data_IF_319195531315
#
_entry.id   IF_319195531315
#
_cell.length_a   1.000
_cell.length_b   1.000
_cell.length_c   1.000
_cell.angle_alpha   90.00
_cell.angle_beta   90.00
_cell.angle_gamma   90.00
#
_symmetry.space_group_name_H-M   'P 1'
#
loop_
_entity.id
_entity.type
_entity.pdbx_description
1 polymer ?
#
# COMPACT_ATOMS: atom_id res chain seq x y z
N UNK A 1 -20.31 16.76 -86.34
CA UNK A 1 -21.27 16.68 -85.00
C UNK A 1 -20.38 16.79 -83.48
N UNK A 2 -19.16 16.50 -83.62
CA UNK A 2 -18.43 15.74 -82.50
C UNK A 2 -17.96 16.91 -81.97
N UNK A 3 -17.53 18.39 -81.92
CA UNK A 3 -17.10 19.55 -80.86
C UNK A 3 -18.14 19.36 -80.22
N UNK A 4 -19.57 19.67 -81.09
CA UNK A 4 -20.25 19.93 -79.68
C UNK A 4 -20.91 19.08 -78.50
N UNK A 5 -20.69 18.08 -79.07
CA UNK A 5 -20.99 16.85 -77.93
C UNK A 5 -19.62 16.69 -76.66
N UNK A 6 -18.40 17.42 -77.60
CA UNK A 6 -17.06 17.40 -76.51
C UNK A 6 -16.96 18.52 -75.26
N UNK A 7 -17.45 19.52 -76.08
CA UNK A 7 -17.76 20.70 -74.83
C UNK A 7 -19.21 20.51 -74.31
N UNK A 8 -20.07 19.59 -74.67
CA UNK A 8 -21.35 19.66 -74.10
C UNK A 8 -20.77 18.54 -72.74
N UNK A 9 -20.29 17.31 -73.09
CA UNK A 9 -19.63 16.38 -71.82
C UNK A 9 -18.49 17.60 -70.47
N UNK A 10 -17.57 18.00 -71.56
CA UNK A 10 -17.12 18.95 -70.62
C UNK A 10 -17.41 20.25 -69.41
N UNK A 11 -18.48 20.31 -70.07
CA UNK A 11 -19.72 21.16 -69.18
C UNK A 11 -19.94 20.51 -68.16
N UNK A 12 -20.89 19.36 -68.35
CA UNK A 12 -21.24 18.39 -67.48
C UNK A 12 -20.48 17.78 -66.51
N UNK A 13 -19.17 17.61 -66.94
CA UNK A 13 -17.99 17.00 -66.01
C UNK A 13 -17.57 17.92 -65.16
N UNK A 14 -17.73 19.30 -65.55
CA UNK A 14 -17.40 20.15 -64.62
C UNK A 14 -18.66 20.49 -63.12
N UNK A 15 -19.66 20.91 -64.13
CA UNK A 15 -21.20 20.31 -63.33
C UNK A 15 -21.41 19.14 -62.25
N UNK A 16 -21.31 18.09 -62.29
CA UNK A 16 -21.11 17.20 -61.78
C UNK A 16 -19.64 17.22 -60.25
N UNK A 17 -18.47 17.72 -61.14
CA UNK A 17 -17.75 17.83 -60.20
C UNK A 17 -17.70 19.36 -59.07
N UNK A 18 -18.61 19.84 -58.96
CA UNK A 18 -19.44 21.40 -58.41
C UNK A 18 -20.27 20.64 -57.33
N UNK A 19 -20.92 20.10 -58.11
CA UNK A 19 -21.93 19.59 -57.42
C UNK A 19 -21.60 18.29 -56.22
N UNK A 20 -20.27 17.67 -56.64
CA UNK A 20 -19.85 16.40 -55.84
C UNK A 20 -18.95 17.66 -54.78
N UNK A 21 -18.60 18.53 -55.54
CA UNK A 21 -17.54 19.23 -54.18
C UNK A 21 -18.66 20.23 -52.81
N UNK A 22 -19.57 20.64 -53.72
CA UNK A 22 -20.99 21.50 -52.65
C UNK A 22 -21.17 20.40 -51.50
N UNK A 23 -21.82 18.85 -52.00
CA UNK A 23 -22.14 17.93 -51.49
C UNK A 23 -21.42 17.54 -50.26
N UNK A 24 -19.94 17.31 -50.78
CA UNK A 24 -19.09 17.18 -49.94
C UNK A 24 -18.61 17.79 -48.64
N UNK A 25 -19.48 19.09 -48.43
CA UNK A 25 -18.61 20.20 -47.53
C UNK A 25 -19.70 20.44 -46.15
N UNK A 26 -20.64 19.38 -46.27
CA UNK A 26 -21.58 19.31 -44.76
C UNK A 26 -21.27 18.67 -44.22
N UNK A 27 -19.54 18.01 -43.81
CA UNK A 27 -18.99 17.47 -42.79
C UNK A 27 -19.05 18.92 -41.39
N UNK A 28 -20.05 19.18 -40.51
CA UNK A 28 -20.06 19.30 -39.39
C UNK A 28 -18.56 19.44 -38.71
N UNK A 29 -18.76 21.10 -38.56
CA UNK A 29 -17.35 21.09 -37.59
C UNK A 29 -17.59 21.05 -36.37
N UNK A 30 -17.52 19.35 -36.12
CA UNK A 30 -17.47 19.02 -35.02
C UNK A 30 -15.65 19.71 -34.67
N UNK A 31 -16.18 20.69 -33.73
CA UNK A 31 -14.48 20.39 -32.49
C UNK A 31 -14.45 19.36 -32.41
N UNK A 32 -13.47 18.44 -32.62
CA UNK A 32 -12.59 17.27 -32.32
C UNK A 32 -11.95 18.35 -31.20
N UNK A 33 -12.41 18.47 -30.40
CA UNK A 33 -11.75 18.14 -28.75
C UNK A 33 -10.27 17.48 -29.40
N UNK A 34 -9.32 17.87 -28.99
CA UNK A 34 -8.36 17.43 -29.03
C UNK A 34 -8.21 16.32 -27.58
N UNK A 35 -9.20 15.27 -27.52
CA UNK A 35 -9.34 14.52 -26.28
C UNK A 35 -9.14 13.08 -26.77
N UNK A 36 -7.85 12.84 -27.23
CA UNK A 36 -7.47 11.48 -26.97
C UNK A 36 -5.88 11.51 -26.47
N UNK A 37 -6.12 11.65 -25.12
CA UNK A 37 -4.22 11.93 -24.46
C UNK A 37 -3.91 10.50 -24.72
N UNK A 38 -4.79 9.40 -24.35
CA UNK A 38 -4.39 7.92 -24.56
C UNK A 38 -3.32 7.62 -25.83
N UNK A 39 -4.05 7.82 -26.91
CA UNK A 39 -3.74 7.44 -28.31
C UNK A 39 -2.80 8.38 -28.35
N UNK A 40 -2.69 9.99 -28.16
CA UNK A 40 -1.08 10.36 -28.09
C UNK A 40 0.05 10.30 -27.03
N UNK A 41 -0.22 9.70 -26.14
CA UNK A 41 0.61 8.77 -25.18
C UNK A 41 1.06 7.74 -25.93
N UNK A 42 0.28 6.44 -26.17
CA UNK A 42 0.74 5.51 -26.91
C UNK A 42 1.55 5.59 -28.39
N UNK A 43 1.28 6.81 -29.30
CA UNK A 43 2.25 7.03 -30.47
C UNK A 43 3.55 7.66 -29.82
N UNK A 44 3.52 8.15 -28.77
CA UNK A 44 4.98 9.05 -28.48
C UNK A 44 5.56 8.29 -27.63
N UNK A 45 4.98 7.03 -26.85
CA UNK A 45 5.39 5.55 -26.39
C UNK A 45 6.55 4.63 -27.35
N UNK A 46 5.54 4.54 -28.64
CA UNK A 46 6.07 4.22 -29.91
C UNK A 46 7.47 4.52 -30.33
N UNK A 47 6.94 5.99 -30.60
CA UNK A 47 8.47 6.69 -30.76
C UNK A 47 9.57 6.35 -29.82
N UNK A 48 9.45 7.27 -28.39
CA UNK A 48 10.39 7.15 -27.61
C UNK A 48 11.03 5.74 -27.29
N UNK A 49 10.51 4.54 -27.53
CA UNK A 49 10.97 3.05 -27.51
C UNK A 49 11.94 2.99 -28.13
N UNK A 50 11.81 3.48 -29.28
CA UNK A 50 12.38 3.07 -31.22
C UNK A 50 13.75 3.87 -31.67
N UNK A 51 13.67 5.24 -30.91
CA UNK A 51 15.05 6.28 -31.46
C UNK A 51 16.35 6.13 -30.52
N UNK A 52 17.39 6.44 -30.77
CA UNK A 52 18.50 6.52 -29.69
C UNK A 52 17.87 7.77 -28.71
N UNK A 53 19.01 7.61 -27.38
CA UNK A 53 18.68 8.54 -26.70
C UNK A 53 18.97 10.34 -27.04
N UNK A 54 20.29 10.33 -27.99
CA UNK A 54 20.11 11.61 -28.42
C UNK A 54 19.46 12.39 -29.20
N UNK A 55 19.08 11.09 -30.09
CA UNK A 55 17.60 11.92 -30.87
C UNK A 55 16.49 12.51 -30.16
N UNK A 56 16.50 11.80 -29.07
CA UNK A 56 15.08 12.40 -28.23
C UNK A 56 15.63 13.76 -27.78
N UNK A 57 16.66 13.77 -27.04
CA UNK A 57 17.23 15.27 -26.10
C UNK A 57 17.55 16.20 -27.37
N UNK A 58 17.58 15.96 -28.74
CA UNK A 58 17.84 16.82 -29.70
C UNK A 58 15.95 17.45 -30.38
N UNK A 59 15.56 16.53 -30.38
CA UNK A 59 13.82 16.85 -30.41
C UNK A 59 13.45 17.38 -29.32
N UNK A 60 13.59 17.23 -28.06
CA UNK A 60 13.18 18.05 -27.33
C UNK A 60 13.37 19.60 -27.10
N UNK A 61 14.63 20.03 -27.18
CA UNK A 61 15.55 20.94 -27.25
C UNK A 61 15.19 21.88 -28.69
N UNK A 62 14.66 21.29 -29.37
CA UNK A 62 13.99 22.10 -30.88
C UNK A 62 12.64 22.02 -30.86
N UNK A 63 11.81 21.63 -29.83
CA UNK A 63 10.43 21.55 -29.38
C UNK A 63 10.21 23.06 -29.01
N UNK A 64 9.39 23.84 -29.41
CA UNK A 64 9.06 25.16 -28.98
C UNK A 64 8.09 25.43 -27.91
N UNK A 65 8.32 25.74 -26.53
CA UNK A 65 7.82 26.00 -25.66
C UNK A 65 6.55 26.53 -25.71
N UNK A 66 5.31 26.39 -25.83
CA UNK A 66 3.84 26.63 -25.78
C UNK A 66 2.90 26.23 -25.24
N UNK A 67 1.74 26.91 -25.42
CA UNK A 67 0.55 25.95 -25.00
C UNK A 67 0.19 24.84 -25.39
N UNK A 68 0.82 24.44 -26.47
CA UNK A 68 0.50 23.30 -27.26
C UNK A 68 0.85 22.26 -27.47
N UNK A 69 2.27 22.33 -26.82
CA UNK A 69 3.11 21.80 -26.61
C UNK A 69 3.98 21.26 -25.08
N UNK A 70 3.42 21.88 -24.53
CA UNK A 70 3.41 21.55 -22.41
C UNK A 70 3.14 20.36 -22.30
N UNK A 71 2.01 19.56 -22.43
CA UNK A 71 1.77 19.01 -22.90
C UNK A 71 2.54 17.19 -23.09
N UNK A 72 3.23 17.78 -23.95
CA UNK A 72 4.03 17.16 -25.02
C UNK A 72 5.65 16.77 -23.97
N UNK A 73 5.86 17.74 -23.77
CA UNK A 73 7.17 18.04 -22.40
C UNK A 73 7.00 17.45 -21.25
N UNK A 74 5.75 17.37 -20.65
CA UNK A 74 5.20 16.85 -19.24
C UNK A 74 5.54 14.96 -19.35
N UNK A 75 5.31 14.99 -20.96
CA UNK A 75 4.58 13.37 -20.78
C UNK A 75 6.48 12.94 -21.16
N UNK A 76 7.16 13.28 -22.08
CA UNK A 76 8.34 13.32 -22.65
C UNK A 76 9.45 13.20 -21.23
N UNK A 77 9.48 13.96 -20.16
CA UNK A 77 10.09 14.70 -18.54
C UNK A 77 9.55 12.76 -17.82
N UNK A 78 8.29 12.74 -17.70
CA UNK A 78 7.79 11.69 -16.84
C UNK A 78 8.09 9.68 -17.76
N UNK A 79 8.15 10.06 -18.88
CA UNK A 79 8.31 8.47 -19.50
C UNK A 79 10.40 8.58 -19.05
N UNK A 80 10.84 9.60 -19.20
CA UNK A 80 12.50 9.86 -18.76
C UNK A 80 12.42 9.22 -17.20
N UNK A 81 11.86 9.71 -16.39
CA UNK A 81 11.77 9.15 -14.98
C UNK A 81 11.32 8.08 -14.88
N UNK A 82 10.21 7.47 -15.26
CA UNK A 82 9.85 6.44 -14.71
C UNK A 82 11.32 5.08 -15.71
N UNK A 83 11.63 5.26 -17.21
CA UNK A 83 12.63 4.47 -17.34
C UNK A 83 13.96 4.69 -15.80
N UNK A 84 13.70 5.67 -15.13
CA UNK A 84 14.94 5.80 -14.41
C UNK A 84 15.92 6.70 -14.80
N UNK A 85 15.60 7.11 -15.55
CA UNK A 85 16.81 8.75 -16.60
C UNK A 85 16.71 9.79 -15.80
N UNK A 86 16.76 10.24 -14.51
CA UNK A 86 16.21 10.89 -13.47
C UNK A 86 16.86 12.57 -14.00
N UNK A 87 18.15 12.46 -14.20
CA UNK A 87 18.72 13.70 -14.64
C UNK A 87 18.18 14.54 -15.81
N UNK A 88 17.28 13.19 -16.71
CA UNK A 88 17.09 14.06 -17.76
C UNK A 88 15.42 14.43 -17.80
N UNK A 89 14.52 13.85 -17.14
CA UNK A 89 13.45 14.06 -16.63
C UNK A 89 13.65 15.36 -15.71
N UNK A 90 15.13 15.98 -15.02
CA UNK A 90 14.99 16.91 -14.17
C UNK A 90 15.25 17.96 -15.57
N UNK A 91 16.40 18.00 -16.16
CA UNK A 91 16.66 18.95 -16.90
C UNK A 91 15.38 19.19 -18.11
N UNK A 92 14.39 18.46 -18.25
CA UNK A 92 13.04 18.88 -19.29
C UNK A 92 12.08 19.24 -18.42
N UNK A 93 12.01 19.44 -16.95
CA UNK A 93 10.92 20.29 -16.45
C UNK A 93 11.61 21.55 -15.56
N UNK A 94 13.21 21.64 -15.46
CA UNK A 94 13.71 22.70 -15.42
C UNK A 94 13.86 23.58 -16.28
N UNK A 95 13.66 23.11 -17.58
CA UNK A 95 14.31 24.09 -18.84
C UNK A 95 12.53 24.50 -18.75
N UNK A 96 11.36 23.84 -18.31
CA UNK A 96 10.49 24.29 -18.99
C UNK A 96 9.85 24.89 -17.97
N UNK A 97 9.97 25.12 -16.73
CA UNK A 97 10.17 26.07 -15.58
C UNK A 97 10.49 27.71 -15.88
N UNK A 98 11.75 27.50 -16.45
CA UNK A 98 13.25 28.77 -17.03
C UNK A 98 12.28 29.39 -18.06
N UNK A 99 11.63 28.89 -18.89
CA UNK A 99 11.09 29.69 -19.85
C UNK A 99 9.46 30.48 -19.91
N UNK A 100 10.24 31.74 -20.36
CA UNK A 100 9.04 32.95 -19.56
C UNK A 100 7.53 32.50 -20.49
N UNK A 101 7.11 31.68 -21.69
CA UNK A 101 6.63 31.66 -22.80
C UNK A 101 5.92 30.51 -21.87
N UNK A 102 6.06 29.92 -21.09
CA UNK A 102 5.86 28.29 -19.82
C UNK A 102 4.24 29.39 -19.35
N UNK A 103 2.55 29.35 -20.25
CA UNK A 103 1.63 29.12 -19.35
C UNK A 103 1.50 29.40 -18.35
N UNK A 104 1.26 30.32 -17.68
CA UNK A 104 1.15 30.51 -15.67
C UNK A 104 0.38 29.42 -15.13
N UNK A 105 -0.76 28.78 -16.02
CA UNK A 105 -1.32 27.89 -15.46
C UNK A 105 -0.93 26.51 -14.92
N UNK A 106 0.03 26.20 -16.06
CA UNK A 106 1.07 24.90 -16.20
C UNK A 106 1.81 25.27 -14.96
N UNK A 107 2.41 25.87 -14.70
CA UNK A 107 3.70 25.99 -13.67
C UNK A 107 3.39 25.30 -12.16
N UNK A 108 2.67 25.00 -11.65
CA UNK A 108 2.31 24.14 -10.87
C UNK A 108 2.18 22.75 -11.26
N UNK A 109 1.69 22.30 -12.01
CA UNK A 109 2.02 20.80 -12.87
C UNK A 109 3.42 21.24 -13.06
N UNK A 110 4.11 22.02 -13.60
CA UNK A 110 5.91 21.33 -14.06
C UNK A 110 6.18 21.36 -12.47
N UNK A 111 6.36 22.73 -11.99
CA UNK A 111 6.52 22.36 -10.51
C UNK A 111 6.41 20.90 -9.58
N UNK A 112 5.18 20.44 -9.71
CA UNK A 112 4.98 18.93 -8.88
C UNK A 112 5.57 18.07 -9.40
N UNK A 113 5.81 17.79 -11.02
CA UNK A 113 6.69 17.02 -11.88
C UNK A 113 8.01 16.86 -11.53
N UNK A 114 8.47 18.08 -11.69
CA UNK A 114 9.89 18.17 -10.84
C UNK A 114 10.30 18.06 -9.56
N UNK A 115 9.19 17.89 -8.99
CA UNK A 115 9.61 17.82 -7.26
C UNK A 115 9.00 16.40 -7.35
N UNK A 116 8.99 15.76 -8.33
CA UNK A 116 8.48 13.98 -8.40
C UNK A 116 10.10 13.39 -9.20
N UNK A 117 10.34 14.75 -10.14
CA UNK A 117 11.69 13.97 -10.66
C UNK A 117 13.02 13.88 -9.38
N UNK A 118 12.94 15.13 -8.54
CA UNK A 118 13.94 15.35 -7.45
C UNK A 118 13.72 14.18 -6.42
N UNK A 119 12.70 13.73 -6.17
CA UNK A 119 12.19 11.99 -4.98
C UNK A 119 12.93 11.15 -5.92
N UNK A 120 12.80 10.88 -6.79
CA UNK A 120 13.43 9.71 -7.98
C UNK A 120 14.65 9.47 -7.83
N UNK A 121 15.65 10.87 -7.75
CA UNK A 121 17.05 11.33 -7.95
C UNK A 121 17.56 11.24 -6.53
N UNK A 122 16.65 11.11 -5.53
CA UNK A 122 17.39 11.17 -4.20
C UNK A 122 17.84 12.76 -3.90
N UNK A 123 17.39 14.20 -4.39
CA UNK A 123 17.06 15.39 -4.04
C UNK A 123 16.50 15.64 -3.35
N UNK A 124 16.60 15.25 -2.07
CA UNK A 124 14.78 15.23 -0.91
C UNK A 124 15.28 16.58 -0.55
N UNK A 125 15.88 17.63 -0.09
CA UNK A 125 15.62 19.29 -0.14
C UNK A 125 15.28 19.87 -0.89
N UNK A 126 15.69 19.56 -2.17
CA UNK A 126 15.32 20.50 -3.62
C UNK A 126 13.85 20.21 -3.93
N UNK A 127 13.59 18.38 -3.66
CA UNK A 127 11.74 18.30 -3.87
C UNK A 127 11.19 19.09 -2.57
N UNK A 128 11.38 18.70 -1.25
CA UNK A 128 10.61 19.63 -0.61
C UNK A 128 10.06 20.73 -0.76
N UNK A 129 11.24 21.77 -1.16
CA UNK A 129 11.11 23.09 -1.02
C UNK A 129 9.85 23.49 -2.22
N UNK A 130 10.14 22.31 -3.71
CA UNK A 130 9.04 22.61 -4.77
C UNK A 130 7.53 22.03 -4.08
N UNK A 131 7.71 21.14 -3.16
CA UNK A 131 6.40 20.79 -2.89
C UNK A 131 5.84 21.90 -1.71
N UNK A 132 6.71 22.53 -1.30
CA UNK A 132 6.05 23.34 -0.08
C UNK A 132 5.47 24.46 -0.94
N UNK A 133 5.98 25.25 -1.84
CA UNK A 133 5.59 25.91 -3.26
C UNK A 133 3.96 26.06 -3.57
N UNK A 134 4.01 24.82 -3.75
CA UNK A 134 2.54 23.89 -4.22
C UNK A 134 1.58 24.00 -3.15
N UNK A 135 1.28 24.11 -1.43
CA UNK A 135 0.45 23.71 -1.00
C UNK A 135 -0.14 25.07 -0.68
N UNK A 136 -0.06 26.11 -1.06
CA UNK A 136 -1.11 26.97 -1.22
C UNK A 136 -2.01 26.85 -2.50
N UNK A 137 -1.38 26.38 -3.58
CA UNK A 137 -2.30 25.53 -4.30
C UNK A 137 -3.85 24.76 -4.48
N UNK A 138 -4.56 25.24 -5.42
CA UNK A 138 -5.94 25.13 -5.24
C UNK A 138 -6.02 23.27 -5.47
N UNK A 139 -5.22 23.40 -6.57
CA UNK A 139 -5.12 22.05 -7.73
C UNK A 139 -4.49 21.12 -7.60
N UNK A 140 -2.97 21.57 -6.97
CA UNK A 140 -1.89 21.07 -6.94
C UNK A 140 -1.28 21.33 -5.35
N UNK A 141 -2.35 21.71 -4.37
CA UNK A 141 -2.09 21.55 -2.95
C UNK A 141 -1.83 19.87 -1.89
N UNK A 142 -3.14 19.63 -2.49
CA UNK A 142 -3.26 18.33 -1.94
C UNK A 142 -2.37 16.77 -2.29
N UNK A 143 -2.21 16.72 -3.59
CA UNK A 143 -1.24 16.34 -4.21
C UNK A 143 0.24 16.61 -3.58
N UNK A 144 0.57 17.90 -3.59
CA UNK A 144 2.04 18.37 -2.64
C UNK A 144 2.33 17.79 -1.42
N UNK A 145 1.21 18.01 -0.74
CA UNK A 145 0.92 17.75 0.58
C UNK A 145 0.80 15.94 0.90
N UNK A 146 0.27 15.16 0.21
CA UNK A 146 0.64 13.60 -0.31
C UNK A 146 1.87 13.08 -0.26
N UNK A 147 2.52 14.03 -1.33
CA UNK A 147 4.20 13.58 -1.54
C UNK A 147 5.02 14.08 -0.46
N UNK A 148 4.66 14.95 0.39
CA UNK A 148 5.36 15.23 1.28
C UNK A 148 5.59 14.67 2.64
N UNK A 149 3.90 14.04 3.36
CA UNK A 149 3.37 12.88 3.77
C UNK A 149 4.75 11.72 3.60
N UNK A 150 4.98 11.52 1.88
CA UNK A 150 5.66 10.38 1.74
C UNK A 150 6.49 10.40 1.80
N UNK A 151 7.66 11.40 2.00
CA UNK A 151 8.88 12.19 1.83
C UNK A 151 9.34 11.87 3.14
N UNK A 152 8.49 12.57 4.03
CA UNK A 152 9.00 12.55 5.74
C UNK A 152 8.67 11.09 6.18
N UNK A 153 7.85 10.38 5.85
CA UNK A 153 7.86 8.91 6.41
C UNK A 153 8.93 8.07 5.75
N UNK A 154 9.31 8.73 4.23
CA UNK A 154 11.02 8.12 4.08
C UNK A 154 12.37 8.27 5.02
N UNK A 155 12.11 9.78 5.27
CA UNK A 155 13.14 10.00 6.46
C UNK A 155 12.95 9.74 7.70
N UNK A 156 11.84 9.08 8.34
CA UNK A 156 11.68 8.68 9.40
C UNK A 156 11.34 10.20 10.10
N UNK A 157 11.08 11.47 9.54
CA UNK A 157 10.42 12.76 10.12
C UNK A 157 9.20 12.69 10.66
N UNK A 158 8.49 11.63 11.02
CA UNK A 158 7.23 11.44 11.80
C UNK A 158 6.38 12.69 12.46
N UNK A 159 7.12 13.84 12.95
CA UNK A 159 6.42 14.80 13.37
C UNK A 159 6.03 15.91 12.11
N UNK A 160 6.60 16.14 11.54
CA UNK A 160 6.74 16.98 10.07
C UNK A 160 4.95 15.83 9.35
N UNK A 161 5.54 14.64 9.14
CA UNK A 161 4.02 14.22 8.87
C UNK A 161 3.48 14.33 8.85
N UNK A 162 3.36 14.23 10.38
CA UNK A 162 2.43 14.29 11.37
C UNK A 162 1.55 15.40 11.19
N UNK A 163 2.50 16.44 10.89
CA UNK A 163 1.65 17.84 11.07
C UNK A 163 1.34 18.10 9.34
N UNK A 164 1.54 17.50 8.31
CA UNK A 164 1.28 17.92 6.94
C UNK A 164 -0.20 17.06 7.12
N UNK A 165 -0.77 15.82 7.27
CA UNK A 165 -1.38 14.96 7.66
C UNK A 165 -2.56 15.57 8.05
N UNK A 166 -2.20 16.10 9.18
CA UNK A 166 -3.46 16.17 10.35
C UNK A 166 -4.14 18.15 9.28
N UNK A 167 -2.73 18.85 8.65
CA UNK A 167 -3.65 19.54 8.01
C UNK A 167 -4.77 19.47 7.35
N UNK A 168 -4.27 18.58 6.17
CA UNK A 168 -4.97 17.66 5.34
C UNK A 168 -6.64 17.24 5.97
N UNK A 169 -6.35 16.54 7.19
CA UNK A 169 -7.63 16.05 7.53
C UNK A 169 -8.45 16.82 8.35
N UNK A 170 -8.32 18.36 8.78
CA UNK A 170 -8.98 19.21 8.93
C UNK A 170 -10.09 19.79 7.79
N UNK A 171 -9.59 19.83 6.56
CA UNK A 171 -10.15 20.52 5.40
C UNK A 171 -10.86 18.98 4.56
N UNK A 172 -10.66 17.99 4.72
CA UNK A 172 -11.64 17.19 4.40
C UNK A 172 -11.73 15.83 5.34
N UNK A 173 -12.77 14.99 5.25
CA UNK A 173 -13.13 13.75 5.59
C UNK A 173 -12.58 12.51 4.97
N UNK A 174 -11.10 12.53 4.54
CA UNK A 174 -11.16 11.56 3.72
C UNK A 174 -10.34 10.44 4.81
N UNK A 175 -10.83 8.97 4.66
CA UNK A 175 -10.47 8.06 5.28
C UNK A 175 -9.37 7.40 5.54
N UNK A 176 -9.04 7.43 3.86
CA UNK A 176 -7.46 7.02 3.97
C UNK A 176 -6.27 7.89 4.86
N UNK A 177 -6.39 9.27 4.30
CA UNK A 177 -5.87 10.05 5.32
C UNK A 177 -5.56 9.94 6.84
N UNK A 178 -6.67 10.13 7.31
CA UNK A 178 -7.13 9.54 8.71
C UNK A 178 -6.45 8.09 8.78
N UNK A 179 -6.43 7.21 8.22
CA UNK A 179 -5.75 5.76 8.55
C UNK A 179 -4.05 6.04 8.38
N UNK A 180 -3.40 6.71 7.62
CA UNK A 180 -2.36 7.37 7.53
C UNK A 180 -1.95 8.19 8.59
N UNK A 181 -2.86 9.29 9.27
CA UNK A 181 -2.26 9.90 10.52
C UNK A 181 -2.12 9.01 11.66
N UNK A 182 -3.48 7.98 11.96
CA UNK A 182 -3.86 7.04 12.73
C UNK A 182 -1.90 6.32 12.49
N UNK A 183 -1.41 6.14 11.88
CA UNK A 183 -0.19 4.87 11.58
C UNK A 183 0.85 5.63 11.90
N UNK A 184 0.87 7.11 11.30
CA UNK A 184 1.93 8.26 11.55
C UNK A 184 2.25 8.71 13.34
N UNK A 185 0.72 8.58 13.76
CA UNK A 185 0.82 9.37 15.48
C UNK A 185 1.28 7.38 15.81
N UNK A 186 1.06 6.73 15.76
CA UNK A 186 1.32 5.61 16.36
C UNK A 186 3.38 5.31 16.20
N UNK A 187 3.37 6.05 15.73
CA UNK A 187 5.22 5.75 14.98
C UNK A 187 5.72 6.99 16.38
N UNK A 188 5.19 8.29 16.50
CA UNK A 188 5.42 9.22 17.72
C UNK A 188 4.94 8.34 18.71
N UNK A 189 4.18 7.80 18.77
CA UNK A 189 3.86 7.29 20.23
C UNK A 189 5.17 6.13 20.67
N UNK A 190 5.84 4.90 19.75
CA UNK A 190 6.88 4.25 19.80
C UNK A 190 8.28 4.86 20.29
N UNK A 191 8.14 5.96 19.49
CA UNK A 191 9.26 6.91 19.86
C UNK A 191 9.33 7.45 21.00
N UNK A 192 7.98 7.92 21.41
CA UNK A 192 7.90 8.35 23.05
C UNK A 192 7.80 7.04 23.90
N UNK A 193 7.82 5.84 23.88
CA UNK A 193 7.71 4.75 24.25
C UNK A 193 9.69 4.65 24.48
N UNK A 194 10.21 4.50 23.30
CA UNK A 194 11.45 4.57 23.36
C UNK A 194 12.46 5.15 24.37
N UNK A 195 11.94 6.30 24.79
CA UNK A 195 12.43 7.32 25.26
C UNK A 195 11.50 7.33 26.85
N UNK A 196 10.91 6.31 27.08
CA UNK A 196 10.33 6.31 28.61
C UNK A 196 9.01 7.53 29.09
N UNK A 197 8.78 8.50 27.67
CA UNK A 197 7.83 9.03 28.07
C UNK A 197 6.18 8.37 27.79
N UNK A 198 5.98 7.69 29.24
CA UNK A 198 4.48 6.90 28.84
C UNK A 198 3.78 7.86 29.28
N UNK A 199 3.72 9.51 29.18
CA UNK A 199 2.29 9.91 29.40
C UNK A 199 2.31 10.06 27.66
N UNK A 200 2.66 10.86 26.95
CA UNK A 200 2.68 10.68 25.58
C UNK A 200 2.94 10.36 24.95
N UNK A 201 3.62 8.88 24.79
CA UNK A 201 2.96 7.71 24.17
C UNK A 201 1.52 7.00 24.55
N UNK A 202 1.00 7.49 25.75
CA UNK A 202 -0.40 7.03 25.76
C UNK A 202 -1.06 7.60 25.53
N UNK A 203 -0.85 8.91 25.65
CA UNK A 203 -1.88 10.61 24.47
C UNK A 203 -1.88 10.10 23.41
N UNK A 204 -0.92 9.81 22.50
CA UNK A 204 -0.49 9.57 21.29
C UNK A 204 -1.52 8.33 20.78
N UNK A 205 -1.43 7.29 21.25
CA UNK A 205 -1.69 5.82 20.96
C UNK A 205 -3.95 6.22 21.35
N UNK A 206 -3.74 6.96 21.98
CA UNK A 206 -5.63 6.98 22.07
C UNK A 206 -6.58 8.07 21.05
N UNK A 207 -4.92 9.29 20.58
CA UNK A 207 -5.51 10.10 19.23
C UNK A 207 -4.69 9.33 18.18
N UNK A 208 -4.22 8.19 18.01
CA UNK A 208 -4.24 7.51 16.86
C UNK A 208 -5.84 6.83 16.96
N UNK A 209 -6.30 6.33 17.76
CA UNK A 209 -7.83 5.12 17.64
C UNK A 209 -8.41 6.20 17.84
N UNK A 210 -8.69 7.78 17.83
CA UNK A 210 -9.55 8.39 17.68
C UNK A 210 -9.75 8.63 15.94
N UNK A 211 -8.89 9.12 15.58
CA UNK A 211 -8.42 9.04 13.99
C UNK A 211 -8.71 7.83 12.86
N UNK A 212 -7.89 6.73 14.26
CA UNK A 212 -8.76 5.25 12.88
C UNK A 212 -9.25 4.06 14.12
N UNK A 213 -10.31 4.02 14.36
CA UNK A 213 -10.79 3.05 15.21
C UNK A 213 -10.35 1.78 15.15
N UNK A 214 -10.26 1.21 13.92
CA UNK A 214 -9.69 0.32 13.43
C UNK A 214 -8.24 -0.23 13.09
N UNK A 215 -7.37 0.57 13.91
CA UNK A 215 -6.01 0.77 13.82
C UNK A 215 -5.77 0.08 15.02
N UNK A 216 -5.10 -1.37 14.33
CA UNK A 216 -4.84 -2.61 15.46
C UNK A 216 -3.35 -2.27 16.07
N UNK A 217 -2.51 -1.68 15.04
CA UNK A 217 -1.36 -1.24 15.75
C UNK A 217 -1.38 -0.44 16.55
N UNK A 218 -2.36 0.57 17.35
CA UNK A 218 -2.63 1.52 18.12
C UNK A 218 -2.97 0.89 19.31
N UNK A 219 -3.90 -0.42 19.31
CA UNK A 219 -4.55 -1.51 19.97
C UNK A 219 -2.99 -1.84 20.65
N UNK A 220 -1.97 -2.36 19.72
CA UNK A 220 -0.87 -3.44 20.48
C UNK A 220 -0.07 -2.17 21.30
N UNK A 221 0.39 -0.96 21.12
CA UNK A 221 0.76 -0.10 21.29
C UNK A 221 0.41 0.08 22.93
N UNK A 222 -1.37 0.02 22.93
CA UNK A 222 -1.55 0.16 24.41
C UNK A 222 -1.64 -1.29 24.99
N UNK A 223 -1.41 -1.99 24.64
CA UNK A 223 -1.25 -3.63 25.23
C UNK A 223 0.21 -2.92 26.00
N UNK A 224 1.06 -2.92 25.05
CA UNK A 224 2.60 -2.76 25.98
C UNK A 224 2.13 -1.48 27.03
N UNK A 225 1.52 -0.12 26.74
CA UNK A 225 1.82 0.14 27.77
C UNK A 225 1.54 -0.16 29.19
N UNK A 226 -0.18 -0.72 28.87
CA UNK A 226 -0.86 -1.54 29.97
C UNK A 226 0.07 -2.74 30.68
N UNK A 227 1.08 -3.39 29.86
CA UNK A 227 1.62 -4.28 30.41
C UNK A 227 2.87 -3.71 31.21
N UNK A 228 3.57 -2.48 30.67
CA UNK A 228 4.52 -2.19 31.55
C UNK A 228 3.87 -1.23 32.89
N UNK A 229 2.25 -0.74 32.94
CA UNK A 229 2.07 -0.17 34.28
C UNK A 229 1.80 -1.16 35.33
N UNK A 230 1.71 -2.36 34.70
CA UNK A 230 1.32 -3.80 35.45
C UNK A 230 -0.06 -4.58 35.44
N UNK A 231 -1.01 -3.82 34.39
CA UNK A 231 -2.18 -4.08 34.24
C UNK A 231 -2.34 -4.98 33.38
N UNK A 232 -2.47 -6.77 33.30
CA UNK A 232 -2.13 -7.71 32.97
C UNK A 232 -3.45 -7.98 32.13
N UNK A 233 -4.05 -7.82 32.82
CA UNK A 233 -5.68 -8.03 32.92
C UNK A 233 -6.51 -7.29 31.74
N UNK A 234 -6.35 -6.00 31.56
CA UNK A 234 -6.32 -4.93 30.89
C UNK A 234 -5.76 -5.19 29.74
N UNK A 235 -4.63 -5.14 29.35
CA UNK A 235 -3.59 -5.75 28.60
C UNK A 235 -4.07 -6.91 27.53
N UNK A 236 -4.98 -7.88 27.78
CA UNK A 236 -5.47 -9.08 28.03
C UNK A 236 -6.85 -8.91 27.00
N UNK A 237 -7.70 -8.20 27.63
CA UNK A 237 -8.83 -8.16 26.67
C UNK A 237 -8.48 -6.76 25.35
N UNK A 238 -7.64 -5.89 25.90
CA UNK A 238 -6.90 -4.75 24.58
C UNK A 238 -6.97 -5.98 23.34
N UNK A 239 -5.80 -6.91 23.38
CA UNK A 239 -5.68 -8.35 22.69
C UNK A 239 -6.84 -8.86 21.75
N UNK A 240 -7.68 -9.02 22.67
CA UNK A 240 -9.02 -9.52 22.20
C UNK A 240 -9.98 -8.51 21.34
N UNK A 241 -9.91 -7.35 21.13
CA UNK A 241 -10.50 -5.96 20.52
C UNK A 241 -9.79 -5.89 18.85
N UNK A 242 -8.95 -6.95 18.99
CA UNK A 242 -8.33 -6.64 17.64
C UNK A 242 -9.00 -7.32 16.20
N UNK A 243 -9.23 -8.75 17.29
CA UNK A 243 -10.86 -9.27 16.05
C UNK A 243 -12.03 -8.51 15.71
N UNK A 244 -12.42 -7.49 16.35
CA UNK A 244 -13.49 -6.71 16.30
C UNK A 244 -13.17 -5.57 15.09
N UNK A 245 -11.40 -5.27 14.98
CA UNK A 245 -11.11 -4.06 14.46
C UNK A 245 -10.29 -4.76 13.06
N UNK A 246 -9.89 -5.68 12.75
CA UNK A 246 -8.91 -6.39 11.69
C UNK A 246 -8.71 -7.50 12.20
N UNK A 247 -9.67 -8.89 11.68
CA UNK A 247 -9.68 -10.40 12.43
C UNK A 247 -7.93 -11.16 11.65
N UNK A 248 -7.98 -10.39 10.18
CA UNK A 248 -6.15 -10.95 9.84
C UNK A 248 -5.17 -10.52 10.71
N UNK A 249 -5.33 -9.76 11.29
CA UNK A 249 -4.02 -9.98 13.03
C UNK A 249 -4.11 -10.90 13.97
N UNK A 250 -5.69 -11.76 14.02
CA UNK A 250 -6.01 -12.49 15.12
C UNK A 250 -5.04 -13.18 15.78
N UNK A 251 -3.68 -13.66 14.61
CA UNK A 251 -3.20 -14.56 15.08
C UNK A 251 -2.10 -13.90 16.00
N UNK A 252 -1.62 -13.03 15.49
CA UNK A 252 -0.27 -11.79 16.49
C UNK A 252 -1.39 -11.50 17.38
N UNK A 253 -2.47 -11.18 18.34
CA UNK A 253 -3.34 -10.87 18.75
C UNK A 253 -3.18 -12.00 19.91
N UNK A 254 -3.21 -12.87 19.68
CA UNK A 254 -3.38 -14.47 20.05
C UNK A 254 -2.09 -15.05 20.79
N UNK A 255 -1.36 -15.14 19.43
CA UNK A 255 -0.04 -15.24 20.26
C UNK A 255 0.25 -14.07 21.34
N UNK A 256 0.32 -12.78 21.15
CA UNK A 256 0.49 -11.71 22.13
C UNK A 256 -0.73 -12.06 24.01
N UNK A 257 -1.78 -12.71 23.39
CA UNK A 257 -2.14 -12.64 24.78
C UNK A 257 -1.70 -13.99 25.53
N UNK A 258 -1.36 -15.02 24.54
CA UNK A 258 -0.84 -16.48 24.74
C UNK A 258 0.14 -16.12 25.76
N UNK A 259 1.51 -15.45 25.52
CA UNK A 259 2.88 -15.13 26.23
C UNK A 259 2.74 -14.31 27.37
N UNK A 260 1.55 -13.37 27.56
CA UNK A 260 0.60 -12.53 28.55
C UNK A 260 0.58 -13.55 29.65
N UNK A 261 -0.70 -14.39 29.06
CA UNK A 261 -1.07 -15.06 29.81
C UNK A 261 -0.57 -16.59 30.73
N UNK A 262 0.83 -16.75 30.09
CA UNK A 262 2.10 -17.74 30.65
C UNK A 262 2.56 -17.01 31.54
N UNK A 263 2.81 -15.62 31.34
CA UNK A 263 3.43 -14.67 32.54
C UNK A 263 2.91 -14.24 33.55
N UNK A 264 1.73 -13.99 33.14
CA UNK A 264 1.31 -13.14 34.09
C UNK A 264 0.18 -13.59 34.38
N UNK A 265 -0.42 -14.64 33.69
CA UNK A 265 -2.34 -15.15 33.84
C UNK A 265 -2.82 -16.56 34.37
N UNK A 266 -3.21 -16.93 33.71
CA UNK A 266 -3.87 -18.56 33.62
C UNK A 266 -4.36 -18.99 32.28
N UNK A 267 -3.51 -19.37 31.31
CA UNK A 267 -3.87 -19.71 29.69
C UNK A 267 -5.06 -20.61 29.84
N UNK A 268 -5.37 -21.62 31.38
CA UNK A 268 -6.75 -22.47 31.28
C UNK A 268 -7.73 -22.09 31.40
N UNK A 269 -8.10 -20.67 31.87
CA UNK A 269 -9.40 -19.75 31.78
C UNK A 269 -9.69 -19.23 30.87
N UNK A 270 -8.94 -19.43 29.55
CA UNK A 270 -9.06 -18.97 27.75
C UNK A 270 -10.10 -19.66 27.12
N UNK A 271 -9.85 -21.21 27.77
CA UNK A 271 -10.57 -21.88 26.79
C UNK A 271 -11.98 -21.56 25.70
N UNK A 272 -13.14 -20.79 27.32
CA UNK A 272 -14.65 -20.43 26.28
C UNK A 272 -14.20 -19.26 25.62
N UNK A 273 -13.56 -18.24 26.00
CA UNK A 273 -12.85 -17.12 25.06
C UNK A 273 -12.42 -17.46 23.77
N UNK A 274 -11.43 -18.25 23.83
CA UNK A 274 -10.79 -18.55 23.09
C UNK A 274 -11.74 -19.57 21.50
N UNK A 275 -12.46 -20.64 22.07
CA UNK A 275 -13.86 -21.26 21.64
C UNK A 275 -14.53 -20.34 20.67
N UNK A 276 -15.19 -19.35 21.45
CA UNK A 276 -15.70 -18.55 20.91
C UNK A 276 -15.02 -17.77 19.33
N UNK A 277 -14.31 -17.05 20.02
CA UNK A 277 -13.06 -16.29 18.85
C UNK A 277 -12.97 -17.38 17.66
N UNK A 278 -12.84 -19.01 18.14
CA UNK A 278 -12.50 -19.60 16.61
C UNK A 278 -13.58 -20.15 15.96
N UNK A 279 -14.52 -19.78 16.27
CA UNK A 279 -15.99 -20.82 15.76
C UNK A 279 -15.88 -19.45 15.07
N UNK A 280 -15.79 -18.03 14.67
CA UNK A 280 -15.97 -16.96 14.52
C UNK A 280 -14.87 -16.64 13.43
N UNK A 281 -13.57 -16.88 13.83
CA UNK A 281 -12.27 -16.78 12.95
C UNK A 281 -11.46 -17.70 12.90
N UNK A 282 -11.54 -18.79 12.38
CA UNK A 282 -10.92 -19.77 12.88
C UNK A 282 -9.70 -19.61 11.91
N UNK A 283 -8.19 -20.11 12.91
CA UNK A 283 -7.02 -19.72 11.76
C UNK A 283 -6.05 -20.71 12.66
N UNK A 284 -5.53 -21.03 12.35
CA UNK A 284 -4.15 -22.42 13.15
C UNK A 284 -3.46 -21.69 14.03
N UNK A 285 -3.36 -20.56 14.71
CA UNK A 285 -2.50 -20.04 15.61
C UNK A 285 -3.83 -19.50 16.83
N UNK A 286 -4.98 -19.81 16.35
CA UNK A 286 -6.06 -19.62 16.90
C UNK A 286 -6.49 -20.82 17.83
N UNK A 287 -6.65 -21.98 16.88
CA UNK A 287 -6.32 -22.85 17.43
C UNK A 287 -5.21 -24.04 18.14
N UNK A 288 -4.40 -23.95 17.65
CA UNK A 288 -3.11 -24.29 18.78
C UNK A 288 -3.33 -23.49 20.17
N UNK A 289 -3.84 -21.97 20.40
CA UNK A 289 -4.02 -21.65 21.57
C UNK A 289 -5.51 -21.87 22.15
N UNK A 290 -6.04 -22.03 21.77
CA UNK A 290 -7.44 -23.21 21.93
C UNK A 290 -6.99 -24.64 22.69
N UNK A 291 -6.47 -25.32 22.14
CA UNK A 291 -6.47 -26.87 22.02
C UNK A 291 -5.32 -26.61 23.46
N UNK A 292 -4.00 -25.76 23.76
CA UNK A 292 -2.90 -25.89 24.96
C UNK A 292 -4.00 -25.11 26.09
N UNK A 293 -5.08 -24.03 25.87
CA UNK A 293 -5.93 -23.92 26.67
C UNK A 293 -7.08 -25.02 27.79
N UNK A 294 -6.94 -25.56 26.44
CA UNK A 294 -8.29 -27.51 26.93
C UNK A 294 -6.81 -28.29 27.61
N UNK A 295 -5.83 -28.32 27.05
CA UNK A 295 -4.94 -29.03 27.39
C UNK A 295 -4.64 -29.11 29.06
N UNK A 296 -4.67 -27.52 29.19
CA UNK A 296 -4.53 -27.09 30.96
C UNK A 296 -5.89 -27.03 31.50
N UNK A 297 -6.45 -27.57 31.12
CA UNK A 297 -8.05 -27.10 32.01
C UNK A 297 -8.82 -28.50 31.90
N UNK A 298 -9.09 -29.27 30.64
CA UNK A 298 -9.48 -30.33 30.72
C UNK A 298 -8.73 -31.38 30.55
N UNK A 299 -7.47 -31.50 30.48
CA UNK A 299 -6.29 -32.26 30.47
C UNK A 299 -6.40 -32.85 29.43
N UNK A 300 -4.88 -33.33 28.97
CA UNK A 300 -4.21 -33.80 27.49
C UNK A 300 -5.44 -34.60 26.11
N UNK A 301 -6.12 -35.49 27.07
CA UNK A 301 -6.69 -36.37 25.82
C UNK A 301 -7.91 -35.50 25.20
N UNK A 302 -8.48 -34.42 26.21
CA UNK A 302 -9.73 -33.73 25.57
C UNK A 302 -8.79 -32.81 24.21
N UNK A 303 -7.88 -32.35 24.70
CA UNK A 303 -6.63 -31.48 23.21
C UNK A 303 -6.63 -32.17 22.78
N UNK A 304 -6.28 -32.94 22.28
CA UNK A 304 -6.10 -34.90 21.29
C UNK A 304 -6.96 -35.00 20.08
N UNK A 305 -8.08 -35.07 21.10
CA UNK A 305 -9.83 -34.83 20.53
C UNK A 305 -9.93 -34.26 20.09
N UNK A 306 -10.01 -32.97 20.53
CA UNK A 306 -9.85 -31.26 19.50
C UNK A 306 -9.47 -31.41 18.81
N UNK A 307 -7.92 -31.34 18.34
CA UNK A 307 -6.74 -31.49 17.05
C UNK A 307 -7.25 -32.39 16.20
N UNK A 308 -7.28 -33.57 16.43
CA UNK A 308 -8.28 -34.74 15.25
C UNK A 308 -9.32 -34.05 14.66
N UNK A 309 -10.58 -34.11 15.35
CA UNK A 309 -11.67 -33.12 14.93
C UNK A 309 -11.51 -31.74 13.98
N UNK A 310 -10.32 -30.95 14.78
CA UNK A 310 -10.16 -29.53 13.77
C UNK A 310 -9.21 -29.68 12.70
N UNK A 311 -8.24 -30.57 12.62
CA UNK A 311 -7.53 -31.18 11.48
C UNK A 311 -8.40 -32.40 10.11
N UNK A 312 -9.16 -32.38 10.77
CA UNK A 312 -10.14 -33.50 9.74
C UNK A 312 -11.04 -32.07 9.00
N UNK A 313 -11.15 -31.23 9.67
CA UNK A 313 -11.84 -29.89 8.99
C UNK A 313 -10.88 -29.13 7.98
N UNK A 314 -10.35 -28.89 8.86
CA UNK A 314 -9.07 -27.55 8.31
C UNK A 314 -7.63 -28.23 8.78
N UNK A 315 -6.90 -28.92 7.52
CA UNK A 315 -6.02 -29.53 7.85
C UNK A 315 -4.96 -28.26 7.50
N UNK A 316 -3.95 -28.10 8.54
CA UNK A 316 -2.68 -27.55 9.19
C UNK A 316 -1.58 -28.54 9.53
N UNK A 317 -0.26 -27.63 8.67
CA UNK A 317 0.92 -28.80 9.27
C UNK A 317 0.96 -28.25 11.07
N UNK A 318 1.08 -26.85 11.12
CA UNK A 318 1.09 -26.59 12.60
C UNK A 318 1.11 -27.35 13.38
N UNK A 319 -0.67 -27.47 13.11
CA UNK A 319 -1.73 -28.08 13.73
C UNK A 319 -1.37 -29.66 14.18
N UNK A 320 -1.19 -30.31 12.82
CA UNK A 320 -0.12 -31.48 12.78
C UNK A 320 0.83 -31.93 13.21
N UNK A 321 1.49 -31.00 13.65
CA UNK A 321 3.08 -31.04 14.42
C UNK A 321 2.35 -31.16 15.98
N UNK A 322 1.62 -29.99 16.35
CA UNK A 322 0.95 -30.23 17.82
C UNK A 322 0.44 -31.87 17.70
N UNK A 323 -0.41 -32.01 17.42
CA UNK A 323 -1.05 -33.36 17.78
C UNK A 323 -0.08 -34.26 17.32
N UNK A 324 0.99 -34.60 16.32
CA UNK A 324 1.96 -35.77 16.92
C UNK A 324 2.91 -35.08 18.27
N UNK A 325 3.54 -34.32 18.70
CA UNK A 325 3.95 -33.85 19.59
C UNK A 325 3.49 -34.20 20.70
N UNK A 326 1.59 -33.90 21.05
CA UNK A 326 1.09 -33.63 21.83
C UNK A 326 0.75 -35.49 22.10
N UNK A 327 0.00 -36.51 20.72
CA UNK A 327 0.12 -37.88 21.36
C UNK A 327 1.33 -38.61 21.30
N UNK A 328 2.51 -38.05 21.14
CA UNK A 328 3.83 -39.06 21.29
C UNK A 328 3.83 -39.32 22.47
N UNK A 329 3.69 -38.49 24.04
CA UNK A 329 4.43 -38.37 25.07
C UNK A 329 3.03 -39.90 25.40
N UNK A 330 2.42 -40.13 25.18
CA UNK A 330 1.11 -40.87 26.14
C UNK A 330 1.86 -42.52 25.85
N UNK A 331 2.04 -43.08 24.74
CA UNK A 331 2.96 -44.47 24.43
C UNK A 331 4.19 -44.34 25.05
N UNK A 332 5.21 -43.49 25.36
CA UNK A 332 6.68 -43.70 25.33
C UNK A 332 7.11 -43.94 23.77
N UNK A 333 6.68 -44.00 22.91
CA UNK A 333 6.84 -44.36 21.83
C UNK A 333 6.57 -42.71 21.03
N UNK A 334 7.81 -42.14 20.58
CA UNK A 334 7.50 -41.70 19.67
C UNK A 334 8.02 -42.86 18.30
N UNK A 335 7.21 -43.38 17.31
CA UNK A 335 7.33 -44.01 16.34
C UNK A 335 8.53 -43.49 15.53
N UNK A 336 9.48 -44.22 15.11
CA UNK A 336 10.14 -43.51 13.85
C UNK A 336 9.49 -42.37 13.08
N UNK A 337 8.64 -42.92 12.45
CA UNK A 337 7.75 -41.89 12.06
C UNK A 337 7.13 -40.92 12.22
N UNK A 338 6.47 -40.57 13.62
CA UNK A 338 6.51 -39.55 13.83
C UNK A 338 7.55 -38.87 14.45
N UNK A 339 8.45 -39.20 14.50
CA UNK A 339 9.55 -38.58 14.54
C UNK A 339 10.04 -37.88 13.59
N UNK A 340 9.92 -38.32 12.14
CA UNK A 340 10.31 -38.24 10.67
C UNK A 340 9.00 -37.18 10.18
N UNK A 341 7.94 -37.27 10.56
CA UNK A 341 6.77 -35.89 10.16
C UNK A 341 7.06 -35.32 11.16
N UNK A 342 7.47 -35.17 12.41
CA UNK A 342 7.96 -33.47 13.05
C UNK A 342 8.85 -33.16 12.72
N UNK A 343 10.09 -33.85 12.24
CA UNK A 343 11.33 -32.89 11.52
C UNK A 343 11.03 -32.83 10.49
N UNK A 344 10.00 -33.52 9.14
CA UNK A 344 9.94 -32.83 8.11
C UNK A 344 9.28 -31.51 8.34
N UNK A 345 8.06 -31.49 8.91
CA UNK A 345 7.50 -30.69 9.13
C UNK A 345 7.79 -29.27 9.41
N UNK A 346 8.77 -29.54 10.33
CA UNK A 346 9.49 -28.53 10.77
C UNK A 346 10.60 -27.66 9.66
N UNK A 347 11.43 -28.82 9.03
CA UNK A 347 11.76 -28.02 7.62
C UNK A 347 11.32 -27.43 6.86
N UNK A 348 9.69 -28.02 6.66
CA UNK A 348 9.29 -27.36 5.70
C UNK A 348 8.34 -25.59 6.13
N UNK A 349 9.07 -25.60 7.12
CA UNK A 349 7.89 -24.25 7.89
C UNK A 349 9.23 -22.85 8.31
N UNK A 350 10.74 -23.54 8.44
CA UNK A 350 11.96 -23.29 8.88
C UNK A 350 12.23 -21.58 7.79
N UNK A 351 11.80 -22.14 6.46
CA UNK A 351 12.44 -21.03 5.61
C UNK A 351 11.24 -20.05 4.80
N UNK A 352 9.36 -20.26 5.35
CA UNK A 352 9.09 -20.09 4.70
C UNK A 352 8.51 -18.36 5.36
N UNK A 353 8.01 -17.15 4.06
CA UNK A 353 7.51 -16.00 4.62
C UNK A 353 6.25 -16.03 5.58
N UNK A 354 6.26 -15.19 6.46
CA UNK A 354 5.11 -15.41 7.40
C UNK A 354 3.91 -14.57 7.27
N UNK A 355 4.56 -12.95 6.53
CA UNK A 355 3.61 -12.42 6.19
C UNK A 355 3.83 -11.97 4.28
N UNK A 356 2.62 -11.59 3.84
CA UNK A 356 2.61 -11.15 2.47
C UNK A 356 1.92 -9.78 2.28
N UNK A 357 2.38 -8.84 1.63
CA UNK A 357 1.68 -7.45 1.47
C UNK A 357 0.23 -7.62 0.41
N UNK A 358 -0.48 -7.40 0.87
CA UNK A 358 -1.71 -7.66 -0.05
C UNK A 358 -1.83 -6.80 -1.31
N UNK A 359 -0.97 -6.14 -1.07
CA UNK A 359 -0.97 -4.75 -2.39
C UNK A 359 0.51 -4.62 -3.40
N UNK A 360 1.47 -5.42 -3.28
CA UNK A 360 2.49 -5.56 -4.13
C UNK A 360 2.84 -6.94 -3.71
N UNK A 361 2.43 -7.64 -3.38
CA UNK A 361 3.15 -9.45 -2.91
C UNK A 361 4.40 -9.14 -2.24
N UNK A 362 4.92 -7.76 -1.90
CA UNK A 362 6.22 -8.40 -0.46
C UNK A 362 5.98 -8.88 0.37
N UNK A 363 6.58 -10.39 0.64
CA UNK A 363 6.72 -11.00 1.83
C UNK A 363 8.24 -11.08 2.68
N UNK A 364 7.84 -11.66 3.77
CA UNK A 364 8.61 -11.60 5.22
C UNK A 364 8.68 -12.07 6.25
N UNK A 365 9.37 -12.46 6.56
CA UNK A 365 9.10 -13.13 8.26
C UNK A 365 8.65 -12.57 9.16
N UNK A 366 8.78 -10.64 8.98
CA UNK A 366 8.45 -9.63 10.07
C UNK A 366 7.40 -8.96 9.43
N UNK A 367 6.40 -8.95 10.92
CA UNK A 367 5.05 -7.91 10.11
C UNK A 367 5.66 -6.18 10.07
N UNK A 368 5.83 -5.90 8.90
CA UNK A 368 6.18 -4.64 8.53
C UNK A 368 4.17 -3.66 8.54
N UNK A 369 4.16 -2.79 9.81
CA UNK A 369 3.19 -2.14 9.13
C UNK A 369 3.54 -0.75 8.30
N UNK A 370 4.47 -0.22 8.18
CA UNK A 370 4.24 0.12 6.73
C UNK A 370 5.33 -0.46 5.41
N UNK A 371 4.84 -1.32 4.56
CA UNK A 371 5.20 -1.72 3.68
C UNK A 371 6.51 -1.43 2.63
N UNK A 372 7.69 -2.12 2.92
CA UNK A 372 9.06 -1.68 2.49
C UNK A 372 8.89 -1.21 0.82
N UNK A 373 8.31 -1.88 0.15
CA UNK A 373 8.20 -2.29 -1.19
C UNK A 373 7.02 -1.07 -1.70
N UNK A 374 6.12 -0.95 -1.14
CA UNK A 374 4.76 -0.45 -1.89
C UNK A 374 4.23 0.87 -0.95
N UNK A 375 5.42 1.29 0.09
CA UNK A 375 4.77 2.16 0.99
C UNK A 375 3.28 2.73 1.51
N UNK A 376 2.41 1.52 1.87
CA UNK A 376 1.43 1.58 2.22
C UNK A 376 1.19 0.62 3.55
N UNK A 377 0.40 1.55 4.42
CA UNK A 377 0.11 1.19 5.73
C UNK A 377 -0.62 -0.03 5.98
N UNK A 378 -0.63 -1.21 7.15
CA UNK A 378 -1.57 -1.74 7.29
C UNK A 378 -1.91 -3.30 5.68
N UNK A 379 -0.87 -3.22 5.13
CA UNK A 379 -1.23 -4.04 3.60
C UNK A 379 -0.95 -5.47 4.02
N UNK A 380 0.48 -5.35 5.12
CA UNK A 380 1.17 -7.05 5.35
C UNK A 380 0.24 -7.05 6.23
N UNK A 381 0.11 -8.61 5.89
CA UNK A 381 -0.73 -9.59 6.73
C UNK A 381 -0.30 -11.09 6.80
N UNK A 382 -0.61 -11.91 7.89
CA UNK A 382 -0.39 -13.35 8.02
C UNK A 382 -0.91 -14.12 6.85
N UNK A 383 0.13 -14.61 6.13
CA UNK A 383 -0.37 -15.84 5.50
C UNK A 383 -1.06 -16.82 5.46
N UNK A 384 -2.28 -16.91 4.83
CA UNK A 384 -3.37 -18.34 4.67
C UNK A 384 -2.90 -18.96 4.28
N UNK A 385 -3.36 -20.57 4.60
CA UNK A 385 -3.51 -22.07 4.52
C UNK A 385 -2.46 -23.04 4.90
N UNK A 386 -2.85 -24.04 4.59
CA UNK A 386 -2.27 -24.87 5.49
C UNK A 386 -1.10 -25.24 5.81
N UNK A 387 0.01 -24.50 5.82
CA UNK A 387 1.58 -24.36 5.77
C UNK A 387 1.86 -23.36 6.74
N UNK A 388 0.53 -22.32 7.32
CA UNK A 388 0.12 -20.95 7.37
C UNK A 388 -0.78 -21.05 8.59
N UNK A 389 -1.25 -19.73 8.72
CA UNK A 389 -2.57 -19.85 9.03
C UNK A 389 -3.55 -20.27 8.94
#
# INVERSE_FOLDING_TARGET
MDIVLQWLLLTVAVAAGWLVGRLGNNGSKANKAIADEDSVRDRLQFLFTNYSDEAVENFVQSLAVNKDTVSLHLSIGSHFRLKGESDRAILIHQNLLARPELPTRFTPQVTLELAKDYLKAGLLDRAEALLHQLMGDRDYGRKSAQQLIELYQQEREWRKAGDVARTLTRGDADPDMQKILAYITCELADEALKQDDRWTAQKLTREALEYDRSCVRATFIMMKLLMRQGNFREAANQSLKVFDQNPEFGSEAVDRLMKLEHEHGDVGRLVKKLRKLYESYPSTSLLLALVESVERSHGRQAAIDLLRLELETRPSVRGLLRLVEIAGYEKGMTTDEGRLVSRIGHLILANRPVYRCVSCGFSGQQLHWLCPSCKQWETIRPIQGVEAE
#
